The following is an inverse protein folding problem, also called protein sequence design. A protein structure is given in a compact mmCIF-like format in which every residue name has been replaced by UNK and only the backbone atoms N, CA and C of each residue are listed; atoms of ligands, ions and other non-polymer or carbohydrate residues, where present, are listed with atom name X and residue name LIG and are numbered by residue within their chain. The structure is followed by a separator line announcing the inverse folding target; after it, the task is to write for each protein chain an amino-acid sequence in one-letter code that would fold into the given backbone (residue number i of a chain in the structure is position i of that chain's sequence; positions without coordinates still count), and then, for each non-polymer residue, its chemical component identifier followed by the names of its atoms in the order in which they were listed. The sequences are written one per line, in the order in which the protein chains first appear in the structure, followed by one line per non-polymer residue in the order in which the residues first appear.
data_IF_149682015612
#
_entry.id   IF_149682015612
#
_cell.length_a   1.000
_cell.length_b   1.000
_cell.length_c   1.000
_cell.angle_alpha   90.00
_cell.angle_beta   90.00
_cell.angle_gamma   90.00
#
_symmetry.space_group_name_H-M   'P 1'
#
loop_
_entity.id
_entity.type
_entity.pdbx_description
1 polymer ?
#
# COMPACT_ATOMS: atom_id res chain seq x y z
N UNK A 1 -23.69 7.89 29.46
CA UNK A 1 -24.40 8.79 28.97
C UNK A 1 -25.77 8.95 28.06
N UNK A 2 -26.54 9.81 28.15
CA UNK A 2 -27.84 9.57 27.39
C UNK A 2 -27.84 10.07 25.96
N UNK A 3 -28.29 9.22 25.20
CA UNK A 3 -27.73 8.61 23.66
C UNK A 3 -28.09 10.24 22.69
N UNK A 4 -28.19 12.03 23.52
CA UNK A 4 -28.29 12.85 22.82
C UNK A 4 -27.28 13.99 23.38
N UNK A 5 -26.55 13.65 24.47
CA UNK A 5 -25.41 14.37 25.50
C UNK A 5 -23.78 14.09 24.46
N UNK A 6 -23.90 13.32 23.79
CA UNK A 6 -22.24 12.65 23.14
C UNK A 6 -22.53 13.44 21.97
N UNK A 7 -24.10 13.31 21.02
CA UNK A 7 -23.34 14.01 19.69
C UNK A 7 -23.49 15.92 20.12
N UNK A 8 -24.04 16.16 20.83
CA UNK A 8 -23.51 17.93 21.40
C UNK A 8 -22.39 18.13 21.67
N UNK A 9 -21.46 17.02 22.51
CA UNK A 9 -20.44 17.41 22.90
C UNK A 9 -19.53 17.35 21.62
N UNK A 10 -19.68 16.09 20.72
CA UNK A 10 -19.28 16.41 19.60
C UNK A 10 -18.78 17.16 18.66
N UNK A 11 -20.39 17.86 18.38
CA UNK A 11 -20.62 19.27 18.36
C UNK A 11 -20.26 20.30 17.93
N UNK A 12 -19.89 20.67 19.72
CA UNK A 12 -18.72 21.57 19.90
C UNK A 12 -17.34 21.10 19.79
N UNK A 13 -16.91 19.84 19.47
CA UNK A 13 -15.76 19.35 19.38
C UNK A 13 -14.96 19.47 17.39
N UNK A 14 -16.44 19.34 16.44
CA UNK A 14 -16.21 20.08 15.35
C UNK A 14 -16.38 21.94 15.04
N UNK A 15 -17.11 22.40 15.93
CA UNK A 15 -16.79 24.33 16.09
C UNK A 15 -15.86 24.12 16.18
N UNK A 16 -14.92 24.14 17.29
CA UNK A 16 -13.66 24.32 17.64
C UNK A 16 -12.49 23.56 16.56
N UNK A 17 -12.39 22.67 15.84
CA UNK A 17 -11.79 22.10 14.66
C UNK A 17 -11.63 23.16 13.80
N UNK A 18 -13.33 23.32 13.46
CA UNK A 18 -13.66 24.08 12.56
C UNK A 18 -12.69 25.16 12.34
N UNK A 19 -12.63 26.09 13.35
CA UNK A 19 -11.58 27.27 13.84
C UNK A 19 -10.43 27.41 13.29
N UNK A 20 -9.48 26.01 13.56
CA UNK A 20 -8.17 25.73 13.32
C UNK A 20 -8.00 25.23 11.99
N UNK A 21 -8.23 25.03 11.45
CA UNK A 21 -8.32 23.92 10.05
C UNK A 21 -9.25 24.84 8.60
N UNK A 22 -8.24 24.51 7.58
CA UNK A 22 -8.81 25.08 6.28
C UNK A 22 -10.10 24.54 6.03
N UNK A 23 -11.30 25.26 5.88
CA UNK A 23 -12.50 25.15 5.20
C UNK A 23 -12.91 23.46 4.55
N UNK A 24 -11.47 23.52 3.60
CA UNK A 24 -11.83 22.13 2.46
C UNK A 24 -11.39 21.10 3.44
N UNK A 25 -10.46 21.30 4.10
CA UNK A 25 -9.94 20.13 5.30
C UNK A 25 -11.31 19.23 6.25
N UNK A 26 -11.94 20.59 6.43
CA UNK A 26 -12.78 20.27 7.47
C UNK A 26 -13.95 19.67 6.71
N UNK A 27 -14.52 20.47 5.64
CA UNK A 27 -15.66 19.49 4.80
C UNK A 27 -15.13 18.51 4.21
N UNK A 28 -14.07 17.75 3.95
CA UNK A 28 -13.88 16.32 3.73
C UNK A 28 -13.17 15.57 4.44
N UNK A 29 -12.78 15.81 5.81
CA UNK A 29 -12.68 15.14 6.70
C UNK A 29 -13.25 14.27 8.05
N UNK A 30 -13.73 16.18 8.61
CA UNK A 30 -14.19 16.01 9.65
C UNK A 30 -15.53 16.21 9.88
N UNK A 31 -16.36 16.56 8.87
CA UNK A 31 -17.92 16.64 9.00
C UNK A 31 -18.65 15.80 8.59
N UNK A 32 -18.05 14.41 7.84
CA UNK A 32 -18.84 13.29 7.55
C UNK A 32 -18.46 12.31 9.13
N UNK A 33 -18.07 12.81 10.03
CA UNK A 33 -17.92 11.75 11.21
C UNK A 33 -18.74 12.01 12.00
N UNK A 34 -19.42 10.95 12.91
CA UNK A 34 -20.52 11.00 13.16
C UNK A 34 -20.35 10.21 14.99
N UNK A 35 -20.76 10.68 15.80
CA UNK A 35 -20.48 10.17 17.04
C UNK A 35 -21.37 9.57 17.40
N UNK A 36 -20.98 8.11 17.82
CA UNK A 36 -21.61 6.57 17.80
C UNK A 36 -22.25 6.59 19.92
N UNK A 37 -21.37 6.92 20.05
CA UNK A 37 -21.24 6.99 21.74
C UNK A 37 -19.95 7.82 22.96
N UNK A 38 -20.47 7.87 23.78
CA UNK A 38 -19.00 8.20 24.88
C UNK A 38 -19.49 7.34 25.93
N UNK A 39 -19.04 6.27 26.88
CA UNK A 39 -18.50 5.37 27.56
C UNK A 39 -17.75 4.79 28.32
N UNK A 40 -17.38 5.18 29.16
CA UNK A 40 -16.04 4.36 29.96
C UNK A 40 -14.98 5.37 29.38
N UNK A 41 -15.34 6.67 29.12
CA UNK A 41 -13.80 7.32 28.87
C UNK A 41 -13.88 7.88 27.32
N UNK A 42 -14.52 6.45 26.55
CA UNK A 42 -14.31 6.37 25.22
C UNK A 42 -15.41 6.97 24.32
N UNK A 43 -14.40 7.80 23.65
CA UNK A 43 -15.78 8.29 22.48
C UNK A 43 -15.22 7.15 21.06
N UNK A 44 -16.48 7.30 21.24
CA UNK A 44 -16.50 6.00 19.79
C UNK A 44 -17.01 6.82 18.39
N UNK A 45 -16.55 6.96 16.96
CA UNK A 45 -16.75 8.21 16.15
C UNK A 45 -17.00 6.98 14.79
N UNK A 46 -18.16 7.30 14.04
CA UNK A 46 -18.40 6.38 13.48
C UNK A 46 -17.00 7.37 11.91
N UNK A 47 -16.93 6.70 11.14
CA UNK A 47 -16.18 7.57 10.21
C UNK A 47 -15.72 6.74 8.57
N UNK A 48 -16.39 7.49 7.33
CA UNK A 48 -16.47 7.12 6.22
C UNK A 48 -15.31 5.75 5.61
N UNK A 49 -14.30 6.04 6.06
CA UNK A 49 -13.37 4.96 5.48
C UNK A 49 -12.23 4.76 6.17
N UNK A 50 -11.12 4.05 6.18
CA UNK A 50 -9.70 4.35 6.83
C UNK A 50 -8.81 4.93 6.57
N UNK A 51 -8.92 5.34 5.44
CA UNK A 51 -8.11 6.59 4.47
C UNK A 51 -8.27 7.76 5.49
N UNK A 52 -9.87 8.01 5.82
CA UNK A 52 -10.14 9.34 7.07
C UNK A 52 -9.22 9.35 8.44
N UNK A 53 -9.27 8.14 8.58
CA UNK A 53 -8.66 7.89 9.56
C UNK A 53 -7.20 8.39 10.03
N UNK A 54 -6.39 7.46 8.88
CA UNK A 54 -5.08 7.76 8.40
C UNK A 54 -4.44 8.92 8.13
N UNK A 55 -5.33 10.19 7.74
CA UNK A 55 -5.19 11.24 7.08
C UNK A 55 -5.56 12.02 8.53
N UNK A 56 -6.45 11.97 9.87
CA UNK A 56 -6.65 12.34 10.81
C UNK A 56 -5.44 12.55 11.92
N UNK A 57 -5.47 11.23 11.93
CA UNK A 57 -4.15 10.70 12.70
C UNK A 57 -2.86 10.96 12.53
N UNK A 58 -2.65 11.00 11.01
CA UNK A 58 -0.88 11.69 10.50
C UNK A 58 -1.01 13.31 10.60
N UNK A 59 -2.06 14.29 10.62
CA UNK A 59 -1.61 15.41 10.11
C UNK A 59 -2.63 16.27 11.46
N UNK A 60 -3.79 15.80 12.21
CA UNK A 60 -4.68 16.30 13.02
C UNK A 60 -4.34 16.01 14.01
N UNK A 61 -3.87 15.13 14.80
CA UNK A 61 -4.07 14.38 16.22
C UNK A 61 -3.07 15.22 16.86
N UNK A 62 -2.30 16.22 16.83
CA UNK A 62 -1.91 17.09 17.93
C UNK A 62 -3.22 18.07 17.96
N UNK A 63 -4.36 18.74 17.52
CA UNK A 63 -5.12 19.31 17.39
C UNK A 63 -6.36 18.14 18.59
N UNK A 64 -6.35 17.13 17.90
CA UNK A 64 -7.66 15.99 18.53
C UNK A 64 -7.33 16.05 20.25
N UNK A 65 -5.89 15.90 20.57
CA UNK A 65 -5.38 15.82 21.79
C UNK A 65 -5.56 17.36 23.08
N UNK A 66 -5.89 18.04 21.56
CA UNK A 66 -6.26 19.62 22.76
C UNK A 66 -7.42 20.26 22.82
N UNK A 67 -8.15 19.62 21.89
CA UNK A 67 -9.60 19.74 21.63
C UNK A 67 -10.54 18.77 22.65
N UNK A 68 -10.33 17.00 22.39
CA UNK A 68 -11.24 16.28 23.02
C UNK A 68 -10.98 16.46 24.61
N UNK A 69 -9.94 16.27 24.83
CA UNK A 69 -9.54 16.19 27.07
C UNK A 69 -10.44 17.47 26.76
N UNK A 70 -10.57 18.94 26.09
CA UNK A 70 -11.54 20.14 27.06
C UNK A 70 -12.62 19.80 26.87
N UNK A 71 -13.22 19.40 26.39
CA UNK A 71 -14.91 18.97 26.10
C UNK A 71 -15.44 17.51 26.64
N UNK A 72 -14.34 16.20 27.05
CA UNK A 72 -14.92 14.89 27.01
C UNK A 72 -14.09 14.93 28.51
N UNK A 73 -12.69 15.20 29.11
CA UNK A 73 -12.27 15.19 30.29
C UNK A 73 -10.74 14.51 29.87
N UNK A 74 -9.53 15.08 30.79
CA UNK A 74 -8.53 14.25 30.55
C UNK A 74 -8.14 13.47 30.11
N UNK A 75 -8.71 11.75 30.91
CA UNK A 75 -8.33 10.56 30.30
C UNK A 75 -9.73 10.14 28.93
N UNK A 76 -10.10 10.57 27.96
CA UNK A 76 -10.41 10.75 26.92
C UNK A 76 -9.83 9.84 26.07
N UNK A 77 -10.63 8.42 25.30
CA UNK A 77 -9.66 7.73 24.50
C UNK A 77 -10.57 7.80 23.49
N UNK A 78 -10.26 7.72 22.29
CA UNK A 78 -10.57 7.76 20.68
C UNK A 78 -10.92 6.15 20.35
N UNK A 79 -12.49 5.41 20.21
CA UNK A 79 -12.28 4.47 18.87
C UNK A 79 -13.05 5.34 17.82
N UNK A 80 -12.64 4.37 17.15
CA UNK A 80 -12.71 4.96 15.31
C UNK A 80 -13.98 3.51 14.60
N UNK A 81 -15.07 3.45 14.49
CA UNK A 81 -15.55 2.68 13.42
C UNK A 81 -16.02 2.99 12.23
N UNK A 82 -15.19 2.66 11.45
CA UNK A 82 -15.69 2.08 9.78
C UNK A 82 -16.64 2.15 9.12
N UNK A 83 -17.93 3.11 8.28
CA UNK A 83 -19.40 2.48 7.93
C UNK A 83 -18.94 1.67 7.07
N UNK A 84 -19.15 0.46 6.90
CA UNK A 84 -19.48 -0.33 5.76
C UNK A 84 -20.92 -0.36 5.11
N UNK A 85 -20.84 0.08 3.56
CA UNK A 85 -21.96 0.44 2.94
C UNK A 85 -22.22 -1.24 2.61
N UNK A 86 -22.79 -1.58 3.54
CA UNK A 86 -23.79 -3.09 2.70
C UNK A 86 -25.00 -2.59 2.09
N UNK A 87 -25.07 -3.04 0.63
CA UNK A 87 -26.06 -2.59 -0.32
C UNK A 87 -27.13 -3.79 0.18
N UNK A 88 -28.55 -3.53 0.48
CA UNK A 88 -29.30 -4.57 0.92
C UNK A 88 -29.70 -5.50 0.09
N UNK A 89 -28.41 -6.71 0.07
CA UNK A 89 -29.10 -8.00 0.11
C UNK A 89 -30.94 -8.56 -0.10
N UNK A 90 -31.52 -8.81 -0.93
CA UNK A 90 -32.66 -9.56 -0.93
C UNK A 90 -32.55 -10.61 -0.11
N UNK A 91 -33.95 -10.09 1.25
CA UNK A 91 -33.92 -11.46 2.04
C UNK A 91 -34.59 -12.86 1.59
N UNK A 92 -33.83 -13.56 1.78
CA UNK A 92 -34.94 -14.79 1.52
C UNK A 92 -35.03 -15.52 2.80
N UNK A 93 -36.43 -15.33 3.59
CA UNK A 93 -36.53 -16.32 4.88
C UNK A 93 -36.32 -18.03 4.66
N UNK A 94 -35.65 -18.46 5.78
CA UNK A 94 -35.78 -19.45 5.90
C UNK A 94 -35.61 -19.64 7.40
N UNK A 95 -36.94 -20.01 8.08
CA UNK A 95 -37.28 -20.15 9.23
C UNK A 95 -36.90 -21.78 9.61
N UNK A 96 -36.16 -21.83 10.65
CA UNK A 96 -36.08 -23.26 12.19
C UNK A 96 -35.10 -22.80 12.81
N UNK A 97 -35.51 -22.26 14.11
CA UNK A 97 -35.45 -22.96 15.10
C UNK A 97 -33.63 -22.82 16.18
N UNK A 98 -33.93 -22.13 17.03
CA UNK A 98 -33.27 -22.42 18.89
C UNK A 98 -32.09 -22.71 18.82
N UNK A 99 -31.34 -22.32 19.36
CA UNK A 99 -30.98 -22.66 21.28
C UNK A 99 -29.97 -21.53 21.55
N UNK A 100 -30.73 -20.80 22.54
CA UNK A 100 -29.58 -20.31 23.50
C UNK A 100 -28.46 -20.75 24.20
N UNK A 101 -27.30 -20.39 23.99
CA UNK A 101 -26.06 -20.52 24.94
C UNK A 101 -25.71 -19.01 25.58
N UNK A 102 -25.53 -18.86 26.87
CA UNK A 102 -25.01 -18.02 27.73
C UNK A 102 -23.68 -16.97 27.00
N UNK A 103 -23.77 -15.50 26.86
CA UNK A 103 -22.98 -14.78 26.73
C UNK A 103 -22.27 -14.82 27.94
N UNK A 104 -20.83 -15.18 28.55
CA UNK A 104 -20.05 -14.96 29.46
C UNK A 104 -19.34 -13.77 29.09
N UNK A 105 -19.54 -12.38 30.01
CA UNK A 105 -19.05 -11.21 29.88
C UNK A 105 -17.65 -11.32 30.15
N UNK A 106 -16.92 -11.28 29.19
CA UNK A 106 -15.42 -11.21 29.44
C UNK A 106 -14.99 -9.45 29.14
N UNK A 107 -14.37 -8.91 29.98
CA UNK A 107 -13.76 -7.58 30.14
C UNK A 107 -12.50 -8.20 29.37
N UNK A 108 -12.25 -7.56 28.45
CA UNK A 108 -11.10 -7.34 27.73
C UNK A 108 -10.63 -6.00 27.96
N UNK A 109 -9.20 -5.94 28.98
CA UNK A 109 -8.61 -5.14 28.60
C UNK A 109 -7.91 -5.15 27.11
N UNK A 110 -7.50 -3.44 26.47
CA UNK A 110 -7.03 -3.33 25.48
C UNK A 110 -5.48 -4.05 25.51
N UNK A 111 -5.08 -4.65 24.49
CA UNK A 111 -3.58 -5.25 24.55
C UNK A 111 -2.90 -3.90 24.02
N UNK A 112 -2.05 -3.99 24.41
CA UNK A 112 -0.53 -2.90 24.80
C UNK A 112 -0.04 -3.48 22.69
N UNK A 113 -0.36 -2.87 21.88
CA UNK A 113 -0.07 -3.39 20.56
C UNK A 113 1.36 -3.52 20.44
N UNK A 114 2.12 -2.97 21.24
CA UNK A 114 3.75 -2.73 20.62
C UNK A 114 4.32 -3.73 21.53
N UNK A 115 3.84 -5.04 22.21
CA UNK A 115 5.25 -5.49 22.93
C UNK A 115 3.75 -7.39 22.89
N UNK A 116 4.69 -7.48 21.72
CA UNK A 116 4.68 -9.37 21.45
C UNK A 116 4.34 -10.36 22.43
N UNK A 117 5.42 -10.04 23.28
CA UNK A 117 5.86 -10.61 24.60
C UNK A 117 5.30 -10.97 25.77
N UNK A 118 4.70 -10.06 25.85
CA UNK A 118 3.12 -9.85 27.12
C UNK A 118 2.38 -10.99 27.56
N UNK A 119 2.29 -11.72 26.23
CA UNK A 119 1.33 -13.12 26.03
C UNK A 119 2.22 -14.31 26.32
N UNK A 120 2.08 -14.33 27.65
CA UNK A 120 2.38 -15.84 28.43
C UNK A 120 0.78 -16.67 28.22
N UNK A 121 0.77 -18.04 27.38
CA UNK A 121 -0.37 -18.14 27.13
C UNK A 121 -1.37 -18.39 25.91
N UNK A 122 -0.75 -19.27 24.95
CA UNK A 122 -1.99 -20.03 24.14
C UNK A 122 -2.87 -19.08 23.41
N UNK A 123 -2.93 -17.85 22.99
CA UNK A 123 -3.44 -16.84 22.62
C UNK A 123 -2.84 -16.73 20.88
N UNK A 124 -3.91 -16.85 19.98
CA UNK A 124 -3.71 -16.85 18.91
C UNK A 124 -2.79 -15.51 18.06
N UNK A 125 -1.77 -15.91 17.45
CA UNK A 125 -1.13 -14.85 16.80
C UNK A 125 -1.95 -14.01 16.34
N UNK A 126 -1.84 -13.05 16.53
CA UNK A 126 -2.44 -11.95 15.21
C UNK A 126 -1.65 -11.84 14.12
N UNK A 127 -1.72 -12.11 13.06
CA UNK A 127 -0.81 -12.33 11.94
C UNK A 127 -0.56 -11.19 11.00
N UNK A 128 -1.34 -9.76 11.87
CA UNK A 128 -1.07 -8.53 11.10
C UNK A 128 -1.44 -9.02 9.27
N UNK A 129 -2.34 -9.01 9.11
CA UNK A 129 -2.81 -9.68 7.66
C UNK A 129 -3.94 -8.81 7.35
N UNK A 130 -3.87 -7.78 5.81
CA UNK A 130 -4.92 -6.92 5.79
C UNK A 130 -5.79 -7.95 5.09
N UNK A 131 -7.02 -8.29 5.60
CA UNK A 131 -7.87 -8.87 4.70
C UNK A 131 -7.98 -9.29 2.93
N UNK A 132 -7.96 -7.60 2.81
CA UNK A 132 -8.08 -7.09 1.30
C UNK A 132 -7.14 -7.49 0.22
N UNK A 133 -6.17 -8.01 0.46
CA UNK A 133 -4.51 -8.24 0.03
C UNK A 133 -5.05 -9.87 -0.42
N UNK A 134 -6.05 -10.12 -1.24
CA UNK A 134 -5.83 -11.80 -1.09
C UNK A 134 -5.20 -12.33 -2.88
N UNK A 135 -5.05 -13.37 -3.04
CA UNK A 135 -4.45 -13.55 -4.81
C UNK A 135 -5.82 -13.38 -5.48
N UNK A 136 -7.42 -13.74 -5.47
CA UNK A 136 -8.02 -12.96 -5.75
C UNK A 136 -8.09 -11.70 -6.28
N UNK A 137 -7.80 -10.59 -5.32
CA UNK A 137 -7.92 -8.92 -5.74
C UNK A 137 -6.13 -8.92 -6.57
N UNK A 138 -5.03 -9.70 -6.70
CA UNK A 138 -4.24 -9.69 -7.31
C UNK A 138 -3.80 -10.04 -8.77
N UNK A 139 -4.07 -9.16 -9.56
CA UNK A 139 -3.87 -9.62 -10.86
C UNK A 139 -2.91 -10.13 -11.41
N UNK A 140 -2.60 -11.24 -12.16
CA UNK A 140 -1.71 -11.33 -13.09
C UNK A 140 -1.37 -10.92 -14.49
N UNK A 141 -0.34 -10.86 -14.50
CA UNK A 141 0.33 -9.86 -16.10
C UNK A 141 1.81 -10.87 -16.30
N UNK A 142 2.06 -10.54 -17.30
CA UNK A 142 3.46 -10.75 -17.49
C UNK A 142 4.59 -10.50 -16.88
N UNK A 143 4.53 -9.42 -16.01
CA UNK A 143 5.85 -8.72 -15.25
C UNK A 143 5.78 -9.13 -13.83
N UNK A 144 4.31 -10.18 -13.47
CA UNK A 144 4.30 -10.66 -12.12
C UNK A 144 3.81 -12.17 -12.22
N UNK A 145 3.90 -12.86 -12.96
CA UNK A 145 3.68 -14.10 -13.54
C UNK A 145 4.60 -14.87 -12.51
N UNK A 146 5.29 -14.86 -12.71
CA UNK A 146 7.01 -15.83 -12.10
C UNK A 146 6.52 -15.51 -9.88
N UNK A 147 6.65 -14.51 -10.42
CA UNK A 147 6.44 -14.43 -8.72
C UNK A 147 4.86 -14.43 -7.78
N UNK A 148 4.04 -14.49 -8.82
CA UNK A 148 2.45 -14.69 -8.23
C UNK A 148 2.37 -16.21 -8.58
N UNK A 149 2.90 -17.22 -9.35
CA UNK A 149 3.23 -18.54 -9.74
C UNK A 149 3.75 -19.41 -7.79
N UNK A 150 4.91 -18.70 -8.00
CA UNK A 150 5.66 -18.66 -6.85
C UNK A 150 5.17 -18.42 -5.26
N UNK A 151 4.35 -17.55 -5.41
CA UNK A 151 3.34 -16.76 -3.91
C UNK A 151 2.22 -18.17 -3.98
N UNK A 152 1.56 -19.09 -4.84
CA UNK A 152 0.57 -19.86 -4.64
C UNK A 152 1.15 -20.87 -4.20
N UNK A 153 2.10 -21.49 -4.93
CA UNK A 153 2.73 -22.51 -4.77
C UNK A 153 3.17 -22.54 -3.07
N UNK A 154 3.75 -21.81 -2.34
CA UNK A 154 4.17 -21.58 -1.31
C UNK A 154 2.79 -21.46 -0.63
N UNK A 155 1.60 -20.81 -0.88
CA UNK A 155 0.52 -20.57 -0.07
C UNK A 155 0.21 -21.96 0.32
N UNK A 156 0.08 -22.82 -0.75
CA UNK A 156 -0.67 -24.18 -0.70
C UNK A 156 0.48 -24.88 0.15
N UNK A 157 1.45 -25.20 0.12
CA UNK A 157 2.63 -25.95 0.67
C UNK A 157 3.85 -25.15 1.77
N UNK A 158 3.55 -24.36 2.48
CA UNK A 158 4.90 -23.57 3.22
C UNK A 158 5.64 -24.62 4.00
N UNK A 159 6.82 -23.89 3.28
CA UNK A 159 8.38 -24.66 4.20
C UNK A 159 8.64 -25.96 3.31
N UNK A 160 8.07 -26.67 2.79
CA UNK A 160 7.86 -27.81 1.79
C UNK A 160 8.30 -27.49 0.44
N UNK A 161 8.54 -26.73 -0.19
CA UNK A 161 8.78 -26.63 -1.43
C UNK A 161 10.18 -25.87 -1.26
N UNK A 162 11.18 -25.80 -3.08
CA UNK A 162 12.22 -25.26 -3.10
C UNK A 162 12.34 -23.80 -2.84
N UNK A 163 11.19 -23.25 -2.96
CA UNK A 163 11.09 -21.86 -3.04
C UNK A 163 11.18 -21.11 -1.36
N UNK A 164 12.51 -21.66 -0.70
CA UNK A 164 12.87 -21.11 0.52
C UNK A 164 14.07 -20.72 1.07
N UNK A 165 14.27 -19.13 1.48
CA UNK A 165 13.10 -18.25 1.14
C UNK A 165 12.70 -17.52 -0.22
N UNK A 166 11.55 -17.16 -0.36
CA UNK A 166 10.80 -16.35 -1.76
C UNK A 166 11.44 -15.02 -1.16
N UNK A 167 12.48 -14.63 -2.08
CA UNK A 167 12.75 -12.92 -2.52
C UNK A 167 11.87 -12.39 -3.27
N UNK A 168 10.88 -11.45 -2.93
CA UNK A 168 10.44 -10.28 -3.88
C UNK A 168 11.03 -9.69 -4.04
N UNK A 169 11.66 -9.01 -5.13
CA UNK A 169 11.91 -7.50 -5.55
C UNK A 169 11.54 -6.59 -6.38
N UNK A 170 11.33 -5.31 -6.69
CA UNK A 170 10.82 -4.55 -7.38
C UNK A 170 10.94 -3.28 -7.30
N UNK A 171 10.91 -1.92 -7.73
CA UNK A 171 10.35 -1.12 -7.55
C UNK A 171 8.96 -0.37 -6.49
N UNK A 172 9.08 0.56 -6.31
CA UNK A 172 7.87 1.14 -5.28
C UNK A 172 6.85 0.76 -5.77
N UNK A 173 5.71 0.49 -5.07
CA UNK A 173 4.01 0.53 -6.11
C UNK A 173 3.98 -0.54 -6.58
N UNK A 174 4.83 -1.36 -7.17
CA UNK A 174 4.21 -2.48 -7.77
C UNK A 174 3.46 -4.04 -7.39
N UNK A 175 3.41 -3.86 -6.40
CA UNK A 175 2.43 -4.91 -5.60
C UNK A 175 3.09 -6.01 -4.78
N UNK A 176 4.18 -5.98 -4.51
CA UNK A 176 5.03 -6.78 -3.51
C UNK A 176 4.21 -7.18 -2.05
N UNK A 177 4.17 -5.86 -1.54
CA UNK A 177 3.28 -6.19 -0.47
C UNK A 177 1.90 -6.80 -0.27
N UNK A 178 1.07 -6.42 -1.39
CA UNK A 178 -0.17 -7.07 -1.41
C UNK A 178 0.42 -8.97 -1.59
N UNK A 179 0.93 -8.90 -2.24
CA UNK A 179 1.27 -10.74 -2.79
C UNK A 179 2.28 -11.44 -1.47
N UNK A 180 2.97 -10.30 -0.36
CA UNK A 180 3.34 -11.22 0.64
C UNK A 180 2.18 -11.90 1.49
N UNK A 181 1.22 -10.73 1.90
CA UNK A 181 -0.04 -10.88 2.31
C UNK A 181 -0.93 -11.60 1.75
N UNK A 182 -1.16 -11.64 0.65
CA UNK A 182 -1.95 -12.82 0.11
C UNK A 182 -1.33 -13.94 0.55
N UNK A 183 -0.43 -14.32 0.31
CA UNK A 183 0.39 -15.65 0.81
C UNK A 183 0.37 -15.54 2.26
N UNK A 184 0.01 -14.96 3.31
CA UNK A 184 -0.34 -15.31 4.56
C UNK A 184 -1.45 -15.47 4.82
N UNK A 185 -2.56 -15.35 4.39
CA UNK A 185 -3.93 -15.18 3.90
C UNK A 185 -4.43 -16.44 3.74
N UNK A 186 -3.76 -16.98 2.70
CA UNK A 186 -4.14 -18.26 1.93
C UNK A 186 -3.52 -19.64 3.12
N UNK A 187 -2.45 -19.03 3.74
CA UNK A 187 -2.05 -20.37 4.58
C UNK A 187 -3.09 -20.20 5.47
N UNK A 188 -3.19 -19.13 6.39
CA UNK A 188 -4.30 -19.29 7.23
C UNK A 188 -5.81 -19.74 7.29
N UNK A 189 -6.53 -19.39 6.06
CA UNK A 189 -7.53 -19.83 5.11
C UNK A 189 -7.57 -21.82 4.75
N UNK A 190 -6.14 -22.22 4.66
CA UNK A 190 -5.81 -23.58 4.71
C UNK A 190 -5.33 -24.08 5.98
N UNK A 191 -4.83 -23.58 7.01
CA UNK A 191 -4.41 -23.91 8.17
C UNK A 191 -4.22 -22.76 9.16
N UNK A 192 -5.53 -22.64 9.80
CA UNK A 192 -5.88 -21.60 10.61
C UNK A 192 -4.90 -21.61 11.98
N UNK A 193 -4.52 -22.98 12.36
CA UNK A 193 -3.32 -22.98 13.08
C UNK A 193 -2.40 -22.85 12.93
N UNK A 194 -1.63 -22.23 11.88
CA UNK A 194 -0.35 -22.32 11.55
C UNK A 194 -0.11 -20.60 12.21
N UNK A 195 1.40 -20.65 12.81
CA UNK A 195 1.86 -19.33 13.18
C UNK A 195 2.31 -18.35 11.99
N UNK A 196 1.30 -17.71 11.41
CA UNK A 196 1.83 -16.83 10.37
C UNK A 196 2.39 -15.00 11.15
N UNK A 197 2.94 -14.81 10.76
CA UNK A 197 2.94 -13.41 10.80
C UNK A 197 3.61 -12.75 9.62
N UNK A 198 3.47 -11.39 9.59
CA UNK A 198 3.50 -10.35 8.69
C UNK A 198 3.97 -9.08 9.73
N UNK A 199 5.63 -8.60 8.81
CA UNK A 199 6.05 -7.30 9.57
C UNK A 199 6.58 -6.39 8.52
N UNK A 200 6.63 -5.25 8.83
CA UNK A 200 8.02 -4.62 8.06
C UNK A 200 9.26 -4.45 8.74
N UNK A 201 10.24 -4.34 8.27
CA UNK A 201 11.47 -4.57 8.91
C UNK A 201 11.90 -3.43 9.57
N UNK A 202 10.82 -2.70 9.18
CA UNK A 202 11.20 -1.12 10.45
C UNK A 202 10.47 -1.71 11.86
N UNK A 203 9.38 -2.26 11.43
CA UNK A 203 8.56 -2.72 12.86
C UNK A 203 9.62 -4.21 13.19
N UNK A 204 10.02 -4.91 13.01
CA UNK A 204 11.08 -5.56 13.38
C UNK A 204 12.47 -4.76 14.60
N UNK A 205 13.60 -3.83 13.64
CA UNK A 205 13.76 -2.82 14.11
C UNK A 205 13.21 -2.17 15.68
N UNK A 206 12.18 -1.48 15.16
CA UNK A 206 11.61 -1.07 16.31
C UNK A 206 11.57 -2.36 17.73
N UNK A 207 10.66 -3.13 17.38
CA UNK A 207 10.39 -4.15 18.60
C UNK A 207 12.16 -4.77 18.89
N UNK A 208 12.90 -5.14 17.87
CA UNK A 208 14.18 -5.70 18.63
C UNK A 208 15.07 -4.30 19.31
N UNK A 209 14.95 -2.80 19.51
CA UNK A 209 15.68 -2.02 19.76
C UNK A 209 14.78 -1.90 21.37
N UNK A 210 13.68 -2.21 21.38
CA UNK A 210 12.65 -2.19 22.32
C UNK A 210 12.89 -3.41 23.24
N UNK A 211 13.30 -4.68 22.95
CA UNK A 211 13.95 -5.62 23.85
C UNK A 211 15.53 -5.37 24.14
N UNK A 212 16.31 -4.92 23.79
CA UNK A 212 17.34 -4.49 24.17
C UNK A 212 17.54 -3.80 25.23
N UNK A 213 16.69 -2.25 25.16
CA UNK A 213 16.39 -1.93 26.60
C UNK A 213 16.10 -2.33 27.48
N UNK A 214 15.07 -3.12 27.15
CA UNK A 214 14.22 -3.90 28.36
C UNK A 214 15.17 -5.27 28.71
N UNK A 215 16.22 -5.57 28.20
CA UNK A 215 17.65 -7.10 28.62
C UNK A 215 16.15 -8.09 28.00
N UNK A 216 15.64 -8.32 26.94
CA UNK A 216 14.82 -9.34 26.89
C UNK A 216 14.95 -9.82 25.47
N UNK A 217 16.18 -9.50 24.82
CA UNK A 217 16.55 -10.16 23.56
C UNK A 217 16.63 -11.84 23.09
N UNK A 218 16.27 -12.61 24.03
CA UNK A 218 16.46 -13.78 24.41
C UNK A 218 15.02 -14.03 23.91
N UNK A 219 14.20 -13.65 24.85
CA UNK A 219 12.36 -13.45 24.91
C UNK A 219 12.01 -13.38 22.90
N UNK A 220 12.69 -12.19 22.62
CA UNK A 220 12.57 -11.68 21.19
C UNK A 220 12.86 -12.93 20.27
N UNK A 221 13.63 -13.62 20.86
CA UNK A 221 14.55 -14.64 19.56
C UNK A 221 13.44 -15.87 19.40
N UNK A 222 13.13 -16.15 20.35
CA UNK A 222 12.23 -16.92 21.06
C UNK A 222 11.14 -16.95 20.40
N UNK A 223 10.43 -15.96 20.36
CA UNK A 223 9.54 -15.54 19.73
C UNK A 223 9.07 -16.03 18.25
N UNK A 224 10.05 -14.96 17.58
CA UNK A 224 10.39 -15.05 16.31
C UNK A 224 10.54 -16.84 15.89
N UNK A 225 11.50 -17.38 16.59
CA UNK A 225 11.55 -19.33 16.43
C UNK A 225 10.97 -19.79 16.35
N UNK A 226 9.61 -19.22 17.17
CA UNK A 226 8.21 -19.98 16.83
C UNK A 226 7.21 -19.88 16.05
N UNK A 227 7.55 -19.19 14.90
CA UNK A 227 6.91 -18.53 14.16
C UNK A 227 7.29 -19.69 12.64
N UNK A 228 5.96 -20.42 12.36
CA UNK A 228 6.06 -21.11 10.96
C UNK A 228 5.84 -20.76 10.06
N UNK A 229 5.51 -19.65 9.76
CA UNK A 229 5.90 -18.45 8.00
C UNK A 229 6.17 -17.04 8.81
N UNK A 230 7.04 -16.25 7.98
CA UNK A 230 7.33 -15.47 8.33
C UNK A 230 7.43 -14.41 7.16
N UNK A 231 6.56 -13.36 7.09
CA UNK A 231 6.91 -12.46 6.23
C UNK A 231 6.73 -11.13 6.31
N UNK A 232 8.18 -10.80 5.50
CA UNK A 232 9.18 -9.70 6.02
C UNK A 232 9.21 -8.35 5.09
N UNK A 233 8.63 -7.48 5.73
CA UNK A 233 8.35 -6.25 3.87
C UNK A 233 9.73 -5.62 4.46
N UNK A 234 10.24 -5.02 3.16
CA UNK A 234 11.22 -3.60 2.87
C UNK A 234 12.36 -4.15 3.72
N UNK A 235 13.33 -5.40 3.21
CA UNK A 235 14.25 -5.63 3.96
C UNK A 235 15.27 -4.77 3.81
N UNK A 236 15.09 -3.90 2.95
CA UNK A 236 16.41 -2.73 2.61
C UNK A 236 16.83 -1.89 3.82
N UNK A 237 15.63 -1.43 5.06
CA UNK A 237 15.64 -0.74 5.86
C UNK A 237 16.15 -1.15 7.11
N UNK A 238 17.35 -2.51 6.65
CA UNK A 238 17.99 -3.37 7.99
C UNK A 238 19.26 -2.64 7.34
N UNK A 239 19.56 -1.95 6.35
CA UNK A 239 20.78 -1.41 5.66
C UNK A 239 21.34 -0.59 6.85
N UNK A 240 22.79 -0.53 7.03
CA UNK A 240 23.42 -0.19 8.13
C UNK A 240 23.10 -0.10 10.05
N UNK A 241 22.41 -1.32 9.95
CA UNK A 241 21.56 -1.54 11.33
C UNK A 241 22.51 -2.96 11.79
N UNK A 242 23.24 -3.27 11.88
CA UNK A 242 24.22 -4.20 11.47
C UNK A 242 24.02 -5.22 12.76
N UNK A 243 23.71 -4.41 14.54
CA UNK A 243 23.33 -5.40 15.40
C UNK A 243 21.97 -6.05 14.75
N UNK A 244 20.67 -5.73 14.37
CA UNK A 244 19.56 -5.98 13.33
C UNK A 244 19.44 -6.85 12.71
N UNK A 245 20.91 -6.92 11.74
CA UNK A 245 21.36 -7.61 11.11
C UNK A 245 21.41 -8.90 11.34
N UNK A 246 22.63 -9.09 12.56
CA UNK A 246 22.90 -10.16 12.91
C UNK A 246 21.92 -10.65 13.82
N UNK A 247 21.16 -10.05 14.84
CA UNK A 247 20.03 -11.43 14.97
C UNK A 247 19.14 -11.80 14.09
N UNK A 248 18.87 -11.25 13.11
CA UNK A 248 17.61 -11.54 11.94
C UNK A 248 18.20 -12.75 11.43
N UNK A 249 19.69 -13.07 11.27
CA UNK A 249 20.37 -13.94 10.29
C UNK A 249 20.29 -14.96 11.40
N UNK A 250 20.32 -14.75 12.73
CA UNK A 250 20.11 -16.01 13.74
C UNK A 250 18.82 -16.74 13.40
N UNK A 251 17.80 -15.76 13.00
CA UNK A 251 16.22 -16.10 13.20
C UNK A 251 15.93 -16.75 12.21
N UNK A 252 16.62 -16.16 11.04
CA UNK A 252 16.71 -16.43 9.51
C UNK A 252 17.23 -18.29 9.52
N UNK A 253 18.63 -18.48 10.14
CA UNK A 253 19.11 -19.55 9.79
C UNK A 253 18.25 -20.54 11.01
N UNK A 254 17.53 -20.48 11.95
CA UNK A 254 16.76 -21.31 12.72
C UNK A 254 15.38 -21.74 11.96
N UNK A 255 14.48 -20.66 11.83
CA UNK A 255 13.40 -20.82 10.31
C UNK A 255 13.75 -21.89 9.31
N UNK A 256 14.45 -21.16 8.47
CA UNK A 256 15.31 -22.46 7.35
C UNK A 256 15.60 -23.36 7.82
N UNK A 257 16.50 -23.73 8.74
CA UNK A 257 17.17 -25.32 9.50
C UNK A 257 15.48 -25.85 9.71
N UNK A 258 14.64 -24.93 10.11
CA UNK A 258 13.72 -26.18 10.65
C UNK A 258 12.35 -26.50 9.82
N UNK A 259 12.69 -26.13 8.70
CA UNK A 259 11.36 -25.52 7.43
C UNK A 259 10.43 -25.21 7.57
N UNK A 260 10.71 -23.87 8.38
CA UNK A 260 9.69 -22.93 8.30
C UNK A 260 9.93 -22.09 7.25
N UNK A 261 8.76 -21.37 6.71
CA UNK A 261 8.61 -21.07 5.23
C UNK A 261 8.90 -18.87 5.73
N UNK A 262 10.19 -19.17 4.95
CA UNK A 262 10.37 -17.23 4.84
C UNK A 262 10.25 -17.01 3.36
N UNK A 263 9.22 -15.36 3.02
CA UNK A 263 9.32 -14.40 2.64
C UNK A 263 9.79 -13.03 2.49
N UNK A 264 10.55 -12.94 1.84
CA UNK A 264 11.16 -11.52 2.15
C UNK A 264 10.71 -10.42 0.94
N UNK A 265 10.68 -9.20 1.37
CA UNK A 265 10.37 -8.31 0.45
C UNK A 265 11.40 -7.19 0.09
N UNK A 266 11.89 -6.60 -1.26
CA UNK A 266 12.75 -5.37 -1.31
C UNK A 266 12.57 -4.71 -2.64
N UNK A 267 13.25 -3.87 -2.29
CA UNK A 267 13.03 -2.46 -3.20
C UNK A 267 14.08 -2.34 -4.63
N UNK A 268 14.58 -3.44 -4.48
CA UNK A 268 16.13 -3.89 -5.38
C UNK A 268 16.60 -5.43 -5.27
N UNK A 269 17.07 -5.81 -5.72
CA UNK A 269 17.51 -7.04 -5.61
C UNK A 269 18.59 -7.02 -4.97
N UNK A 270 19.42 -8.55 -4.54
CA UNK A 270 19.83 -8.63 -3.43
C UNK A 270 21.72 -8.52 -3.35
N UNK A 271 21.75 -8.34 -4.64
CA UNK A 271 23.14 -7.88 -5.25
C UNK A 271 23.62 -6.09 -4.83
N UNK A 272 22.84 -5.51 -4.71
CA UNK A 272 22.28 -3.58 -4.86
C UNK A 272 22.18 -3.55 -3.36
N UNK A 273 21.85 -4.39 -2.50
CA UNK A 273 21.56 -4.01 -1.16
C UNK A 273 22.68 -3.66 -0.68
N UNK A 274 23.51 -2.24 -0.48
CA UNK A 274 24.29 -1.88 0.35
C UNK A 274 24.04 -1.46 1.53
N UNK A 275 25.02 -1.66 2.29
CA UNK A 275 25.21 -1.94 3.97
C UNK A 275 24.46 -2.88 5.09
N UNK A 276 24.24 -4.06 3.92
CA UNK A 276 23.92 -5.51 4.54
C UNK A 276 24.74 -6.24 4.47
N UNK A 277 25.10 -7.03 5.77
CA UNK A 277 26.48 -7.87 5.87
C UNK A 277 26.22 -8.74 4.97
N UNK A 278 27.13 -9.73 4.30
CA UNK A 278 27.57 -10.23 2.93
C UNK A 278 26.93 -11.75 3.68
N UNK A 279 27.06 -12.36 4.88
CA UNK A 279 25.94 -13.57 4.86
C UNK A 279 24.89 -13.85 4.73
N UNK A 280 24.01 -12.34 5.25
CA UNK A 280 22.52 -12.42 4.68
C UNK A 280 22.20 -12.65 3.44
N UNK A 281 23.41 -11.40 2.51
CA UNK A 281 22.92 -11.55 0.83
C UNK A 281 23.01 -12.72 0.36
N UNK A 282 23.73 -13.89 1.67
CA UNK A 282 24.02 -15.10 0.12
C UNK A 282 22.59 -15.80 0.27
N UNK A 283 22.60 -15.59 1.97
CA UNK A 283 21.19 -16.22 2.24
C UNK A 283 19.99 -16.10 1.71
N UNK A 284 19.45 -14.89 1.02
CA UNK A 284 18.46 -13.99 0.76
C UNK A 284 18.46 -14.59 -0.33
N UNK A 285 19.51 -15.14 -1.44
CA UNK A 285 19.78 -15.84 -2.66
C UNK A 285 19.65 -17.69 -2.56
N UNK A 286 19.40 -17.93 -1.43
CA UNK A 286 18.95 -19.50 -0.92
C UNK A 286 17.90 -19.97 -2.25
N UNK A 287 16.88 -19.75 -1.89
CA UNK A 287 15.36 -20.51 -2.61
C UNK A 287 15.73 -19.33 -3.78
N UNK A 288 13.97 -19.05 -4.29
CA UNK A 288 13.73 -18.22 -5.14
C UNK A 288 14.25 -16.94 -5.33
N UNK A 289 14.66 -15.95 -5.90
CA UNK A 289 14.21 -14.66 -6.06
C UNK A 289 13.63 -14.39 -7.14
N UNK A 290 12.67 -13.90 -7.19
CA UNK A 290 11.54 -13.28 -8.09
C UNK A 290 11.41 -11.71 -8.19
N UNK A 291 11.16 -10.85 -10.19
CA UNK A 291 10.93 -9.55 -9.78
C UNK A 291 9.70 -9.71 -9.71
N UNK A 292 9.13 -8.44 -9.11
CA UNK A 292 7.84 -7.69 -9.64
C UNK A 292 7.86 -6.68 -10.51
N UNK A 293 7.85 -6.86 -11.53
CA UNK A 293 8.13 -5.90 -12.42
C UNK A 293 7.07 -4.59 -12.85
N UNK A 294 6.97 -3.51 -13.44
CA UNK A 294 6.03 -2.71 -13.56
C UNK A 294 5.18 -2.88 -14.35
N UNK A 295 3.58 -3.07 -13.76
CA UNK A 295 2.64 -3.73 -14.68
C UNK A 295 2.02 -2.96 -16.29
N UNK A 296 2.50 -3.91 -16.95
CA UNK A 296 2.19 -3.73 -18.59
C UNK A 296 0.85 -2.89 -18.71
N UNK A 297 0.45 -2.39 -20.00
CA UNK A 297 -0.40 -1.91 -20.34
C UNK A 297 -2.12 -2.79 -19.60
N UNK A 298 -2.03 -3.94 -20.45
CA UNK A 298 -3.31 -4.86 -20.21
C UNK A 298 -3.29 -5.04 -18.80
N UNK A 299 -2.41 -4.90 -17.63
CA UNK A 299 -2.55 -5.41 -16.33
C UNK A 299 -2.39 -4.05 -15.45
N UNK A 300 -2.22 -3.04 -16.05
CA UNK A 300 -2.82 -1.16 -15.66
C UNK A 300 -4.05 -1.25 -15.85
N UNK A 301 -4.98 -1.78 -16.97
CA UNK A 301 -6.30 -1.56 -17.44
C UNK A 301 -7.18 -2.35 -16.78
N UNK A 302 -6.44 -3.48 -16.65
CA UNK A 302 -7.40 -4.63 -16.07
C UNK A 302 -7.83 -4.29 -14.58
N UNK A 303 -6.44 -3.94 -13.83
CA UNK A 303 -6.80 -3.28 -12.43
C UNK A 303 -7.67 -1.92 -12.07
N UNK A 304 -7.26 -1.68 -13.03
CA UNK A 304 -8.66 -0.07 -13.05
C UNK A 304 -10.12 -0.58 -13.58
N UNK A 305 -10.46 -1.23 -14.63
CA UNK A 305 -11.31 -1.79 -14.44
C UNK A 305 -12.28 -2.75 -13.09
N UNK A 306 -11.23 -3.50 -12.84
CA UNK A 306 -11.31 -4.43 -11.71
C UNK A 306 -12.15 -3.28 -9.93
N UNK A 307 -11.03 -2.63 -9.94
CA UNK A 307 -11.63 -1.32 -9.29
C UNK A 307 -12.64 -0.83 -9.25
N UNK A 308 -12.97 -0.15 -10.81
CA UNK A 308 -13.86 0.49 -11.10
C UNK A 308 -15.21 -0.35 -10.56
N UNK A 309 -15.23 -1.29 -11.00
CA UNK A 309 -16.72 -2.18 -10.64
C UNK A 309 -16.54 -2.33 -9.27
N UNK A 310 -16.08 -2.95 -8.42
CA UNK A 310 -15.64 -3.07 -7.22
C UNK A 310 -16.05 -2.22 -6.31
N UNK A 311 -15.70 -1.06 -6.44
CA UNK A 311 -15.87 0.26 -5.70
C UNK A 311 -17.50 0.94 -6.22
N UNK A 312 -18.04 0.23 -7.14
CA UNK A 312 -19.07 0.85 -8.30
C UNK A 312 -19.20 2.05 -8.42
N UNK A 313 -18.26 2.31 -9.23
CA UNK A 313 -17.94 3.39 -9.48
C UNK A 313 -18.63 3.33 -11.53
N UNK A 314 -19.31 4.67 -11.52
CA UNK A 314 -19.62 4.86 -13.01
C UNK A 314 -18.47 5.72 -13.98
N UNK A 315 -17.21 5.23 -14.23
CA UNK A 315 -16.36 5.47 -15.44
C UNK A 315 -16.29 4.69 -16.68
N UNK A 316 -16.25 5.77 -18.31
CA UNK A 316 -16.01 5.06 -19.07
C UNK A 316 -14.86 4.33 -19.37
N UNK A 317 -14.97 3.58 -20.27
CA UNK A 317 -14.18 2.69 -20.60
C UNK A 317 -12.95 3.61 -21.36
N UNK A 318 -13.53 4.69 -22.28
CA UNK A 318 -12.28 5.72 -22.88
C UNK A 318 -11.37 6.53 -21.62
N UNK A 319 -12.13 6.32 -20.47
CA UNK A 319 -11.27 7.40 -19.39
C UNK A 319 -10.53 6.35 -18.83
N UNK A 320 -10.27 4.62 -18.55
CA UNK A 320 -10.18 4.23 -17.81
C UNK A 320 -8.69 3.57 -19.27
N UNK A 321 -9.17 3.97 -20.34
CA UNK A 321 -8.17 3.49 -21.47
C UNK A 321 -7.24 4.56 -21.42
N UNK A 322 -7.53 5.88 -20.84
CA UNK A 322 -6.89 7.44 -20.79
C UNK A 322 -6.15 7.17 -19.86
N UNK A 323 -6.15 6.73 -18.61
CA UNK A 323 -5.26 6.49 -17.29
C UNK A 323 -4.36 5.35 -17.34
N UNK A 324 -4.89 4.16 -17.99
CA UNK A 324 -3.74 2.99 -18.28
C UNK A 324 -2.48 3.63 -19.05
N UNK A 325 -2.90 4.50 -19.92
CA UNK A 325 -1.58 4.71 -20.93
C UNK A 325 -1.24 5.78 -20.68
N UNK A 326 -1.53 6.56 -19.44
CA UNK A 326 -0.61 7.47 -19.03
C UNK A 326 -0.12 7.34 -17.64
N UNK A 327 -0.68 6.55 -16.67
CA UNK A 327 -0.08 6.20 -15.51
C UNK A 327 0.82 4.85 -16.04
N UNK A 328 2.26 5.20 -15.80
CA UNK A 328 2.86 4.27 -16.09
C UNK A 328 3.86 3.71 -15.15
N UNK A 329 4.32 4.22 -14.31
CA UNK A 329 5.16 4.26 -12.82
C UNK A 329 4.92 2.77 -11.97
N UNK A 330 3.66 2.42 -11.53
CA UNK A 330 3.19 1.93 -10.49
C UNK A 330 1.67 1.56 -10.20
N UNK A 331 1.01 0.47 -9.53
CA UNK A 331 -0.05 0.62 -9.29
C UNK A 331 -0.71 1.17 -8.25
N UNK A 332 0.33 2.13 -7.33
CA UNK A 332 -0.50 2.65 -6.21
C UNK A 332 -0.79 4.29 -7.38
N UNK A 333 0.12 5.12 -7.71
CA UNK A 333 -0.42 5.88 -8.28
C UNK A 333 -1.94 5.96 -9.11
N UNK A 334 -1.81 4.38 -9.57
CA UNK A 334 -3.17 4.21 -10.65
C UNK A 334 -4.39 4.28 -9.67
N UNK A 335 -4.33 3.75 -8.14
CA UNK A 335 -5.32 3.46 -7.18
C UNK A 335 -5.24 5.37 -6.94
N UNK A 336 -4.40 5.96 -6.63
CA UNK A 336 -4.53 7.72 -5.95
C UNK A 336 -5.45 7.91 -7.13
N UNK A 337 -5.23 8.16 -8.44
CA UNK A 337 -5.60 8.54 -9.58
C UNK A 337 -7.26 8.00 -9.51
N UNK A 338 -7.84 7.01 -9.71
CA UNK A 338 -9.34 6.88 -9.16
C UNK A 338 -9.99 7.10 -7.86
N UNK A 339 -8.93 7.26 -7.06
CA UNK A 339 -9.38 8.00 -5.46
C UNK A 339 -9.72 9.35 -5.77
N UNK A 340 -8.77 9.96 -6.41
CA UNK A 340 -8.97 11.51 -6.68
C UNK A 340 -10.16 11.73 -7.86
N UNK A 341 -10.11 11.07 -8.41
CA UNK A 341 -11.44 10.96 -9.53
C UNK A 341 -13.08 10.83 -8.79
N UNK A 342 -12.80 10.14 -8.06
CA UNK A 342 -14.15 9.74 -7.03
C UNK A 342 -14.10 10.89 -6.33
N UNK A 343 -13.52 11.88 -5.71
CA UNK A 343 -13.82 12.61 -4.74
C UNK A 343 -13.81 14.01 -5.60
N UNK A 344 -13.73 14.31 -6.73
CA UNK A 344 -13.72 15.40 -7.09
C UNK A 344 -14.81 15.16 -8.38
N UNK A 345 -15.65 13.81 -8.77
CA UNK A 345 -16.69 13.77 -9.05
C UNK A 345 -17.94 14.16 -8.30
N UNK A 346 -17.55 13.67 -7.37
CA UNK A 346 -18.58 13.57 -5.97
C UNK A 346 -18.41 15.40 -5.59
N UNK A 347 -17.72 15.99 -5.22
CA UNK A 347 -17.75 17.64 -4.60
C UNK A 347 -18.23 17.88 -5.83
N UNK A 348 -17.85 18.12 -7.80
CA UNK A 348 -18.06 18.75 -8.34
C UNK A 348 -19.63 18.33 -8.74
N UNK A 349 -19.96 16.96 -8.24
CA UNK A 349 -21.20 16.48 -8.88
C UNK A 349 -21.62 16.34 -10.25
N UNK A 350 -19.81 16.47 -10.81
CA UNK A 350 -20.05 16.19 -12.61
C UNK A 350 -19.54 14.74 -12.70
N UNK A 351 -20.05 13.93 -13.67
CA UNK A 351 -18.95 12.83 -14.52
C UNK A 351 -17.76 13.14 -14.74
N UNK A 352 -17.06 11.86 -14.04
CA UNK A 352 -16.41 11.41 -14.85
C UNK A 352 -15.60 11.38 -16.10
N UNK A 353 -14.81 12.54 -16.28
CA UNK A 353 -14.33 12.80 -18.37
C UNK A 353 -13.19 12.62 -18.30
N UNK A 354 -12.68 12.86 -19.76
CA UNK A 354 -11.26 12.54 -19.89
C UNK A 354 -10.32 14.07 -19.44
N UNK A 355 -10.93 15.02 -19.49
CA UNK A 355 -10.65 16.54 -19.05
C UNK A 355 -10.27 16.41 -17.31
N UNK A 356 -11.32 15.64 -16.57
CA UNK A 356 -11.15 15.75 -15.16
C UNK A 356 -9.92 14.83 -14.68
N UNK A 357 -9.67 13.77 -15.88
CA UNK A 357 -8.56 12.83 -15.76
C UNK A 357 -7.59 13.34 -15.74
N UNK A 358 -7.36 14.31 -16.95
CA UNK A 358 -6.27 15.34 -17.08
C UNK A 358 -5.91 15.78 -16.29
N UNK A 359 -6.43 16.72 -15.75
CA UNK A 359 -6.60 17.77 -14.60
C UNK A 359 -5.64 16.24 -13.44
N UNK A 360 -6.58 15.52 -12.69
CA UNK A 360 -6.05 14.75 -11.74
C UNK A 360 -4.17 14.33 -12.03
N UNK A 361 -4.32 13.69 -13.33
CA UNK A 361 -3.04 13.46 -14.06
C UNK A 361 -1.66 14.20 -14.06
N UNK A 362 -2.12 15.32 -14.14
CA UNK A 362 -1.18 16.79 -13.87
C UNK A 362 -0.88 17.33 -12.82
N UNK A 363 -1.72 17.33 -11.83
CA UNK A 363 -1.54 17.70 -10.30
C UNK A 363 -0.87 16.10 -9.80
N UNK A 364 -0.82 15.09 -9.98
CA UNK A 364 -0.75 13.54 -8.77
C UNK A 364 0.16 12.82 -9.29
N UNK A 365 0.76 13.12 -10.96
CA UNK A 365 1.42 12.03 -11.47
C UNK A 365 2.19 12.66 -11.68
N UNK A 366 3.78 12.46 -11.78
CA UNK A 366 4.32 12.94 -12.80
C UNK A 366 4.25 11.99 -13.97
N UNK A 367 3.43 12.91 -15.34
CA UNK A 367 3.12 12.18 -16.77
C UNK A 367 4.72 12.36 -17.07
N UNK A 368 4.59 10.88 -17.73
CA UNK A 368 5.35 10.54 -18.65
C UNK A 368 5.69 11.58 -19.57
N UNK A 369 7.01 12.51 -19.60
CA UNK A 369 7.05 13.65 -20.55
C UNK A 369 8.11 12.69 -21.73
N UNK A 370 7.43 12.35 -22.63
CA UNK A 370 7.85 11.83 -23.67
C UNK A 370 9.42 12.28 -23.71
N UNK A 371 10.22 11.20 -22.84
CA UNK A 371 11.62 11.84 -23.33
C UNK A 371 11.62 12.77 -24.63
N UNK A 372 12.28 13.93 -24.65
CA UNK A 372 11.98 14.32 -25.92
C UNK A 372 13.72 13.99 -26.26
N UNK A 373 13.77 12.54 -27.40
CA UNK A 373 14.70 12.13 -27.71
C UNK A 373 15.07 12.89 -29.16
N UNK A 374 16.28 12.81 -29.73
CA UNK A 374 17.07 13.64 -30.51
C UNK A 374 16.12 12.77 -32.22
N UNK A 375 15.34 11.51 -31.67
CA UNK A 375 14.31 11.06 -33.19
C UNK A 375 12.99 11.72 -32.73
N UNK A 376 12.73 12.04 -31.62
CA UNK A 376 11.49 12.55 -31.37
C UNK A 376 11.73 14.08 -32.38
N UNK A 377 12.74 14.99 -32.04
CA UNK A 377 12.79 16.16 -32.66
C UNK A 377 13.12 16.15 -33.79
N UNK A 378 14.05 15.23 -34.74
CA UNK A 378 13.76 14.98 -35.96
C UNK A 378 12.78 15.11 -36.68
N UNK A 379 11.63 14.08 -36.47
CA UNK A 379 10.26 13.64 -36.69
C UNK A 379 9.30 14.78 -36.88
N UNK A 380 9.71 15.29 -35.54
CA UNK A 380 8.69 16.60 -35.19
C UNK A 380 8.86 18.14 -36.22
N UNK A 381 10.86 17.71 -36.67
CA UNK A 381 11.04 19.10 -37.11
C UNK A 381 10.42 18.33 -38.63
N UNK A 382 11.04 17.20 -39.21
CA UNK A 382 10.28 16.79 -40.48
C UNK A 382 9.23 16.85 -41.19
N UNK A 383 8.08 16.57 -40.03
CA UNK A 383 6.75 16.32 -39.99
C UNK A 383 6.23 18.21 -40.11
N UNK A 384 6.89 19.15 -39.50
CA UNK A 384 6.56 20.41 -39.77
C UNK A 384 6.98 21.14 -41.23
N UNK A 385 8.26 20.87 -41.50
CA UNK A 385 8.60 21.33 -42.82
C UNK A 385 8.41 20.18 -44.39
N UNK A 386 7.85 18.96 -43.68
CA UNK A 386 6.93 18.33 -44.91
C UNK A 386 8.25 17.50 -45.52
N UNK A 387 9.55 17.57 -44.68
CA UNK A 387 10.57 16.26 -45.42
C UNK A 387 10.46 14.66 -44.55
N UNK A 388 11.25 13.94 -45.35
CA UNK A 388 11.33 12.89 -44.54
C UNK A 388 12.67 12.65 -43.92
N UNK A 389 12.85 12.01 -42.79
CA UNK A 389 13.52 12.12 -41.64
C UNK A 389 15.33 11.81 -42.28
N UNK A 390 15.07 10.81 -43.44
CA UNK A 390 16.19 10.34 -44.25
C UNK A 390 17.20 11.57 -44.55
N UNK A 391 16.22 12.69 -45.22
CA UNK A 391 16.96 13.75 -45.91
C UNK A 391 17.66 14.86 -45.23
N UNK A 392 17.36 14.98 -43.70
CA UNK A 392 17.80 15.65 -42.52
C UNK A 392 19.59 14.93 -42.97
N UNK A 393 19.76 13.88 -43.23
CA UNK A 393 21.56 13.67 -43.17
C UNK A 393 22.27 13.38 -44.33
N UNK A 394 21.46 13.81 -45.76
CA UNK A 394 21.76 14.33 -46.92
C UNK A 394 22.90 15.40 -46.62
N UNK A 395 23.89 15.10 -47.71
CA UNK A 395 24.80 15.83 -47.94
C UNK A 395 24.10 17.39 -48.51
N UNK A 396 23.08 17.68 -48.39
CA UNK A 396 22.14 18.47 -49.23
C UNK A 396 22.61 20.23 -48.85
N UNK A 397 22.45 21.30 -49.63
CA UNK A 397 23.31 22.67 -49.46
C UNK A 397 21.64 23.60 -49.70
N UNK A 398 20.08 22.58 -50.04
CA UNK A 398 18.46 23.57 -50.38
C UNK A 398 18.28 24.06 -49.18
N UNK A 399 17.82 25.19 -48.94
CA UNK A 399 17.60 26.02 -47.93
C UNK A 399 16.79 24.97 -46.37
N UNK A 400 15.73 24.29 -47.63
CA UNK A 400 14.50 23.93 -46.13
C UNK A 400 15.53 22.80 -45.54
N UNK A 401 16.45 22.38 -46.32
CA UNK A 401 16.65 21.09 -45.13
C UNK A 401 17.81 21.36 -44.26
N UNK A 402 18.55 22.76 -44.61
CA UNK A 402 19.47 23.39 -44.20
C UNK A 402 19.09 24.09 -43.27
N UNK A 403 17.57 24.64 -42.88
CA UNK A 403 16.80 24.79 -42.16
C UNK A 403 16.24 24.13 -41.14
N UNK A 404 15.74 23.37 -41.57
CA UNK A 404 15.02 22.19 -40.76
C UNK A 404 16.37 21.09 -39.85
N UNK A 405 17.40 20.90 -40.43
CA UNK A 405 18.44 20.83 -39.65
C UNK A 405 19.14 21.49 -38.28
N UNK A 406 19.64 22.55 -38.73
CA UNK A 406 19.41 23.65 -37.70
C UNK A 406 18.67 23.75 -36.58
N UNK A 407 17.49 24.02 -36.71
CA UNK A 407 16.13 23.60 -35.97
C UNK A 407 16.44 22.53 -35.50
N UNK A 408 16.74 21.27 -35.77
CA UNK A 408 16.61 19.81 -35.03
C UNK A 408 17.98 20.16 -33.85
N UNK A 409 19.00 20.58 -34.61
CA UNK A 409 20.29 20.97 -33.45
C UNK A 409 19.43 21.93 -32.65
N UNK A 410 19.24 23.00 -32.42
CA UNK A 410 18.60 23.51 -31.85
C UNK A 410 17.91 23.45 -30.44
N UNK A 411 16.67 22.32 -30.79
CA UNK A 411 15.89 21.89 -30.44
C UNK A 411 16.38 20.67 -29.52
N UNK A 412 17.26 19.70 -30.30
CA UNK A 412 18.39 18.82 -29.11
C UNK A 412 19.38 20.04 -28.19
N UNK A 413 19.74 20.80 -28.69
CA UNK A 413 20.71 21.35 -27.35
C UNK A 413 19.31 21.97 -26.47
N UNK A 414 18.68 22.33 -26.52
CA UNK A 414 17.79 23.07 -25.68
C UNK A 414 16.84 22.12 -24.86
N UNK A 415 16.49 20.74 -25.30
CA UNK A 415 15.87 19.65 -25.04
C UNK A 415 16.76 18.34 -24.60
N UNK A 416 17.67 18.28 -24.86
CA UNK A 416 18.65 17.24 -24.51
C UNK A 416 19.77 17.58 -23.82
N UNK A 417 20.68 16.40 -22.74
CA UNK A 417 21.61 16.80 -22.40
C UNK A 417 22.97 16.38 -23.47
N UNK A 418 22.86 16.12 -24.63
CA UNK A 418 23.75 15.62 -25.55
C UNK A 418 24.77 16.44 -26.22
N UNK A 419 25.74 16.54 -26.04
CA UNK A 419 26.58 17.55 -26.72
C UNK A 419 26.79 16.99 -28.30
N UNK A 420 26.28 18.20 -28.82
CA UNK A 420 26.16 18.46 -30.42
C UNK A 420 27.77 17.65 -31.47
#
# INVERSE_FOLDING_TARGET
MGSEQHVQLWDRCLTIIKDNINEEAFDSLFKPIVSLGFDDNVLTLLVPSHFVIEQIEEHYLSLLKKVLPRIYGASVKLLYRVQIVRQPEATVDLTATTKSTAVKKMQQSMPDLLDPFKQRVYDELDPRLNPIYTFESYYQGASNMLARTAAESIAANPGRNTFNPLFLFGESGVGKTHLIQAIGLRIKENNPASRVLYLSAHDFLVQYTDAVRNNRVNDFISFYQSIDVLLMDDIQEFAGKTQTQNTFFHIFNHLHQSNKQLVLTCDRPPVELVGMVSRLLTRFKWGLTAEVERPDYELRYDILMSKVRRDGLSISEEVIDYIARNVTDNVRDLEGVIVSLMVRSSVLKKEISIDMADQVLAASVKMTQKQITIDSIKEAVCGYYGLETSRLLERTRKREVVVARQMSMYLAKKYTTLSL
#
